data_IF_102147868221
#
_entry.id   IF_102147868221
#
_cell.length_a   1.000
_cell.length_b   1.000
_cell.length_c   1.000
_cell.angle_alpha   90.00
_cell.angle_beta   90.00
_cell.angle_gamma   90.00
#
_symmetry.space_group_name_H-M   'P 1'
#
loop_
_entity.id
_entity.type
_entity.pdbx_description
1 polymer ?
#
# COMPACT_ATOMS: atom_id res chain seq x y z
N UNK A 1 21.50 12.65 1.72
CA UNK A 1 20.40 13.72 1.78
C UNK A 1 19.24 13.40 3.02
N UNK A 2 18.78 13.89 3.28
CA UNK A 2 17.21 13.60 4.23
C UNK A 2 16.06 14.08 3.25
N UNK A 3 15.07 13.06 3.65
CA UNK A 3 14.10 13.55 2.91
C UNK A 3 13.23 13.47 4.19
N UNK A 4 12.45 14.43 4.36
CA UNK A 4 11.53 15.22 5.54
C UNK A 4 10.64 15.04 4.55
N UNK A 5 9.65 14.42 4.06
CA UNK A 5 8.50 14.89 3.48
C UNK A 5 7.67 13.69 2.98
N UNK A 6 6.79 12.83 4.49
CA UNK A 6 5.34 12.46 4.44
C UNK A 6 5.05 12.37 5.39
N UNK A 7 4.61 13.68 6.00
CA UNK A 7 3.98 13.65 7.44
C UNK A 7 2.07 14.00 6.75
N UNK A 8 1.06 13.04 6.93
CA UNK A 8 -0.11 12.66 6.73
C UNK A 8 -1.09 12.72 7.77
N UNK A 9 -0.77 13.94 8.94
CA UNK A 9 -2.08 14.39 9.36
C UNK A 9 -3.38 14.54 9.36
N UNK A 10 -3.81 13.28 8.41
CA UNK A 10 -5.14 13.03 8.87
C UNK A 10 -5.56 13.58 9.99
N UNK A 11 -6.32 14.74 10.06
CA UNK A 11 -6.79 15.82 11.18
C UNK A 11 -8.31 14.86 11.05
N UNK A 12 -8.35 13.91 12.32
CA UNK A 12 -9.56 13.42 12.72
C UNK A 12 -10.97 13.21 11.91
N UNK A 13 -10.98 12.64 10.95
CA UNK A 13 -12.11 12.61 9.86
C UNK A 13 -13.01 11.34 10.20
N UNK A 14 -13.83 11.17 10.52
CA UNK A 14 -14.48 9.69 10.85
C UNK A 14 -14.39 8.93 9.25
N UNK A 15 -14.50 9.82 8.10
CA UNK A 15 -14.46 9.43 6.90
C UNK A 15 -13.33 9.80 6.23
N UNK A 16 -12.43 8.94 5.36
CA UNK A 16 -11.28 9.49 4.36
C UNK A 16 -10.87 8.13 3.66
N UNK A 17 -10.24 9.25 2.41
CA UNK A 17 -9.52 8.15 2.06
C UNK A 17 -8.23 8.51 1.32
N UNK A 18 -6.98 7.77 1.23
CA UNK A 18 -5.96 8.08 1.26
C UNK A 18 -5.27 7.17 -0.14
N UNK A 19 -4.65 7.56 -1.59
CA UNK A 19 -4.09 7.45 -2.32
C UNK A 19 -2.27 7.55 -2.44
N UNK A 20 -1.60 7.10 -2.31
CA UNK A 20 -0.13 6.88 -2.61
C UNK A 20 0.45 6.38 -4.16
N UNK A 21 0.83 7.06 -4.84
CA UNK A 21 1.21 6.35 -5.67
C UNK A 21 2.76 6.62 -5.62
N UNK A 22 3.65 5.97 -6.05
CA UNK A 22 4.63 6.27 -6.57
C UNK A 22 5.72 5.04 -7.29
N UNK A 23 7.05 4.78 -6.97
CA UNK A 23 7.81 3.56 -7.37
C UNK A 23 8.91 2.82 -6.40
N UNK A 24 8.43 1.33 -6.15
CA UNK A 24 9.43 1.77 -5.43
C UNK A 24 10.58 0.77 -5.96
N UNK A 25 12.00 0.83 -5.61
CA UNK A 25 13.22 0.09 -6.27
C UNK A 25 13.11 -1.78 -5.91
N UNK A 26 13.53 -2.45 -6.43
CA UNK A 26 13.71 -3.34 -6.41
C UNK A 26 15.35 -3.51 -6.70
N UNK A 27 16.29 -3.94 -5.59
CA UNK A 27 17.68 -4.28 -5.76
C UNK A 27 17.82 -5.59 -6.40
N UNK A 28 17.04 -6.39 -6.15
CA UNK A 28 17.34 -7.79 -6.39
C UNK A 28 16.00 -9.09 -6.44
N UNK A 29 16.09 -9.49 -8.29
CA UNK A 29 14.74 -10.30 -8.17
C UNK A 29 14.88 -11.21 -7.49
N UNK A 30 13.38 -11.03 -6.97
CA UNK A 30 13.46 -12.08 -6.07
C UNK A 30 11.57 -12.48 -5.16
N UNK A 31 11.22 -12.96 -4.39
CA UNK A 31 10.11 -12.70 -3.59
C UNK A 31 9.98 -12.17 -2.84
N UNK A 32 9.01 -10.79 -2.49
CA UNK A 32 8.88 -9.51 -1.73
C UNK A 32 7.28 -10.02 -1.35
N UNK A 33 7.42 -9.85 0.13
CA UNK A 33 6.15 -9.89 0.98
C UNK A 33 5.24 -8.78 1.29
N UNK A 34 4.35 -8.44 0.98
CA UNK A 34 3.76 -6.92 0.82
C UNK A 34 2.70 -7.73 2.69
N UNK A 35 2.71 -6.82 3.18
CA UNK A 35 1.76 -6.54 4.75
C UNK A 35 0.47 -5.14 4.95
N UNK A 36 -0.01 -6.04 4.65
CA UNK A 36 -1.21 -4.66 4.75
C UNK A 36 -2.18 -4.87 5.95
N UNK A 37 -1.70 -3.69 6.88
CA UNK A 37 -2.98 -3.92 8.25
C UNK A 37 -3.92 -2.44 8.01
N UNK A 38 -5.40 -2.51 8.22
CA UNK A 38 -6.78 -1.73 7.94
C UNK A 38 -8.06 -1.93 8.98
N UNK A 39 -8.36 -1.17 9.29
CA UNK A 39 -9.25 -0.77 9.24
C UNK A 39 -10.34 -0.26 8.71
N UNK A 40 -11.54 -0.44 8.08
CA UNK A 40 -11.81 -0.35 6.50
C UNK A 40 -10.78 -1.12 5.87
N UNK A 41 -11.13 -0.84 4.26
CA UNK A 41 -10.36 -1.01 3.36
C UNK A 41 -9.14 -0.55 2.22
N UNK A 42 -8.21 -1.62 2.02
CA UNK A 42 -7.02 -1.52 1.55
C UNK A 42 -6.81 -1.82 0.43
N UNK A 43 -6.22 -1.70 -0.65
CA UNK A 43 -6.15 -2.20 -1.56
C UNK A 43 -4.17 -1.60 -2.43
N UNK A 44 -3.45 -2.73 -2.79
CA UNK A 44 -1.95 -2.68 -3.10
C UNK A 44 -1.68 -3.37 -4.11
N UNK A 45 -1.50 -2.07 -5.47
CA UNK A 45 -1.06 -2.62 -7.00
C UNK A 45 0.86 -2.22 -7.20
N UNK A 46 1.08 -3.27 -7.14
CA UNK A 46 2.72 -3.45 -8.08
C UNK A 46 2.74 -3.34 -9.39
N UNK A 47 3.56 -2.93 -10.08
CA UNK A 47 3.88 -2.98 -11.80
C UNK A 47 2.61 -2.71 -12.80
N UNK A 48 1.45 -1.79 -11.61
CA UNK A 48 0.23 -2.16 -11.97
C UNK A 48 -0.84 -3.19 -11.98
N UNK A 49 -0.47 -4.16 -11.17
CA UNK A 49 -1.30 -5.71 -10.72
C UNK A 49 -1.67 -5.29 -9.36
N UNK A 50 -2.83 -5.46 -9.18
CA UNK A 50 -3.18 -5.55 -7.62
C UNK A 50 -3.39 -6.86 -7.26
N UNK A 51 -2.43 -6.64 -6.07
CA UNK A 51 -1.67 -7.71 -5.06
C UNK A 51 -2.55 -8.23 -3.74
N UNK A 52 -3.02 -6.87 -3.21
CA UNK A 52 -3.72 -7.52 -2.24
C UNK A 52 -4.95 -6.93 -2.72
N UNK A 53 -6.21 -6.99 -2.08
CA UNK A 53 -7.51 -6.72 -2.11
C UNK A 53 -8.24 -6.79 -0.36
N UNK A 54 -7.80 -5.94 0.12
CA UNK A 54 -8.64 -5.86 2.06
C UNK A 54 -9.81 -4.66 1.86
N UNK A 55 -10.79 -5.03 0.30
CA UNK A 55 -11.80 -3.82 0.92
C UNK A 55 -12.60 -4.28 1.01
N UNK A 56 -13.71 -3.22 1.71
CA UNK A 56 -14.59 -3.22 2.34
C UNK A 56 -14.83 -3.15 3.77
N UNK A 57 -16.04 -2.95 4.33
CA UNK A 57 -16.46 -2.49 5.83
C UNK A 57 -15.68 -3.39 6.75
N UNK A 58 -14.80 -3.23 7.78
CA UNK A 58 -14.57 -4.10 8.50
C UNK A 58 -13.81 -4.05 9.80
N UNK A 59 -13.47 -4.34 10.55
CA UNK A 59 -12.63 -4.28 11.46
C UNK A 59 -11.33 -4.08 11.89
N UNK A 60 -10.53 -3.93 12.22
CA UNK A 60 -9.13 -4.51 11.76
C UNK A 60 -8.86 -5.44 10.90
N UNK A 61 -8.41 -5.64 10.10
CA UNK A 61 -7.92 -7.08 9.42
C UNK A 61 -6.12 -6.66 8.83
N UNK A 62 -6.07 -7.82 8.92
CA UNK A 62 -4.31 -8.13 8.13
C UNK A 62 -4.55 -8.82 6.79
N UNK A 63 -3.83 -8.08 5.91
CA UNK A 63 -3.79 -9.46 4.67
C UNK A 63 -2.46 -9.12 4.43
N UNK A 64 -1.23 -10.61 3.88
CA UNK A 64 -0.17 -10.61 3.59
C UNK A 64 -0.42 -11.23 1.84
N UNK A 65 0.86 -10.61 1.18
CA UNK A 65 1.04 -11.40 -0.17
C UNK A 65 2.34 -11.47 -0.80
N UNK A 66 2.93 -12.66 -1.03
CA UNK A 66 4.27 -12.84 -1.69
C UNK A 66 4.14 -12.48 -3.39
N UNK A 67 4.63 -11.53 -3.95
CA UNK A 67 4.72 -11.30 -5.43
C UNK A 67 6.49 -10.98 -5.47
N UNK A 68 6.57 -12.10 -6.53
CA UNK A 68 7.78 -12.08 -7.48
C UNK A 68 8.31 -10.61 -8.12
N UNK A 69 9.31 -10.10 -7.66
CA UNK A 69 9.38 -9.07 -8.28
C UNK A 69 10.62 -8.69 -9.15
N UNK A 70 11.57 -8.43 -10.34
CA UNK A 70 12.57 -8.37 -11.34
C UNK A 70 13.13 -7.02 -10.42
N UNK A 71 14.63 -6.97 -10.71
CA UNK A 71 15.54 -6.18 -10.26
C UNK A 71 14.84 -4.62 -10.99
N UNK A 72 14.80 -3.77 -10.24
CA UNK A 72 14.26 -2.28 -11.01
C UNK A 72 13.16 -1.54 -10.51
N UNK A 73 12.43 -0.61 -10.51
CA UNK A 73 11.47 0.30 -10.69
C UNK A 73 10.16 -0.31 -10.86
N UNK A 74 9.74 -0.29 -10.05
CA UNK A 74 7.82 -0.64 -10.01
C UNK A 74 7.26 -0.02 -9.98
N UNK A 75 6.09 0.60 -10.35
CA UNK A 75 4.87 1.59 -9.82
C UNK A 75 4.37 0.71 -8.88
N UNK A 76 3.94 1.37 -7.35
CA UNK A 76 3.22 1.21 -6.86
C UNK A 76 1.77 1.94 -6.23
N UNK A 77 0.54 1.68 -6.16
CA UNK A 77 -0.56 2.26 -6.11
C UNK A 77 -0.78 1.97 -4.82
N UNK A 78 -1.26 2.47 -3.74
CA UNK A 78 -1.81 1.74 -2.14
C UNK A 78 -3.11 2.36 -2.16
N UNK A 79 -4.22 2.42 -2.21
CA UNK A 79 -5.59 3.19 -1.54
C UNK A 79 -6.04 2.62 0.04
N UNK A 80 -6.47 3.44 0.59
CA UNK A 80 -7.03 3.14 1.93
C UNK A 80 -7.90 4.31 2.13
N UNK A 81 -9.08 3.84 2.65
CA UNK A 81 -10.31 4.60 3.18
C UNK A 81 -10.55 4.08 4.92
N UNK A 82 -11.37 4.70 5.59
CA UNK A 82 -11.77 4.66 6.54
C UNK A 82 -13.35 5.11 6.58
N UNK A 83 -14.07 4.66 7.23
CA UNK A 83 -15.95 4.47 6.91
C UNK A 83 -16.43 4.93 8.21
#
# INVERSE_FOLDING_TARGET
>A
GRVNAFDIHLAATKNFSVTYEGLIRVKKSGLYYFDLKSCDGSQLSVGGKLIIDNNGLHSTSNCARGQFLSAGYHPLKLRYFKG
#
